data_IF_439040942728
#
_entry.id   IF_439040942728
#
_cell.length_a   1.000
_cell.length_b   1.000
_cell.length_c   1.000
_cell.angle_alpha   90.00
_cell.angle_beta   90.00
_cell.angle_gamma   90.00
#
_symmetry.space_group_name_H-M   'P 1'
#
loop_
_entity.id
_entity.type
_entity.pdbx_description
1 polymer ?
#
# COMPACT_ATOMS: atom_id res chain seq x y z
N UNK A 1 -6.18 -11.43 9.57
CA UNK A 1 -4.76 -10.82 9.27
C UNK A 1 -4.84 -9.52 8.28
N UNK A 2 -5.21 -8.51 8.37
CA UNK A 2 -5.56 -7.68 7.51
C UNK A 2 -4.60 -7.54 6.20
N UNK A 3 -4.96 -7.25 5.04
CA UNK A 3 -3.52 -6.75 3.92
C UNK A 3 -3.98 -5.51 3.31
N UNK A 4 -3.13 -5.13 3.57
CA UNK A 4 -2.31 -3.30 2.97
C UNK A 4 -1.83 -3.42 1.58
N UNK A 5 -1.72 -3.02 0.50
CA UNK A 5 -1.64 -2.71 -1.06
C UNK A 5 -1.50 -1.52 -0.81
N UNK A 6 0.20 -1.28 -2.07
CA UNK A 6 0.61 0.16 -1.93
C UNK A 6 0.59 -0.20 -3.68
N UNK A 7 -0.40 0.84 -4.13
CA UNK A 7 -0.26 0.11 -5.63
C UNK A 7 -0.56 1.27 -6.61
N UNK A 8 0.36 1.94 -7.70
CA UNK A 8 0.31 2.96 -8.64
C UNK A 8 -1.07 3.38 -9.14
N UNK A 9 -1.63 4.64 -9.28
CA UNK A 9 -2.54 4.97 -10.15
C UNK A 9 -3.01 4.65 -11.43
N UNK A 10 -3.76 4.70 -12.07
CA UNK A 10 -4.50 4.10 -13.58
C UNK A 10 -3.51 4.93 -14.76
N UNK A 11 -2.78 6.43 -14.17
CA UNK A 11 -2.30 7.17 -14.14
C UNK A 11 -0.64 7.06 -14.50
N UNK A 12 -0.55 6.24 -13.68
CA UNK A 12 1.33 6.34 -12.73
C UNK A 12 1.79 7.97 -12.37
N UNK A 13 0.55 8.39 -12.08
CA UNK A 13 1.34 10.09 -11.33
C UNK A 13 0.73 10.11 -9.95
N UNK A 14 0.63 8.94 -8.99
CA UNK A 14 0.49 8.75 -7.53
C UNK A 14 0.19 6.96 -7.26
N UNK A 15 0.12 7.04 -5.89
CA UNK A 15 0.29 5.69 -5.38
C UNK A 15 -0.81 5.77 -3.90
N UNK A 16 -1.81 4.85 -4.46
CA UNK A 16 -2.85 4.22 -3.35
C UNK A 16 -2.63 3.05 -2.57
N UNK A 17 -3.01 3.63 -1.21
CA UNK A 17 -2.80 2.63 -0.04
C UNK A 17 -4.07 2.14 -0.11
N UNK A 18 -4.16 0.66 -0.56
CA UNK A 18 -5.34 0.17 -0.59
C UNK A 18 -5.16 -0.89 0.70
N UNK A 19 -6.64 -0.86 1.41
CA UNK A 19 -6.65 -2.32 2.78
C UNK A 19 -7.75 -2.54 2.33
N UNK A 20 -7.81 -4.33 2.76
CA UNK A 20 -9.17 -4.87 2.79
C UNK A 20 -9.90 -4.83 3.54
N UNK A 21 -11.30 -4.53 2.76
CA UNK A 21 -12.44 -4.35 2.84
C UNK A 21 -12.78 -2.22 3.52
N UNK A 22 -11.72 -1.94 2.90
CA UNK A 22 -12.02 -0.24 3.17
C UNK A 22 -11.70 0.67 1.71
N UNK A 23 -12.41 1.19 1.64
CA UNK A 23 -12.11 2.21 0.36
C UNK A 23 -10.90 2.74 0.60
N UNK A 24 -10.25 3.09 -0.88
CA UNK A 24 -9.01 3.64 -0.69
C UNK A 24 -9.13 5.04 -0.41
N UNK A 25 -9.08 5.33 0.99
CA UNK A 25 -8.90 7.14 0.99
C UNK A 25 -7.97 8.16 0.69
N UNK A 26 -7.02 7.53 0.40
CA UNK A 26 -5.54 8.22 0.02
C UNK A 26 -4.77 8.05 -1.13
N UNK A 27 -4.41 8.99 -1.66
CA UNK A 27 -3.67 9.47 -2.73
C UNK A 27 -2.34 9.84 -2.74
N UNK A 28 -1.06 9.22 -2.72
CA UNK A 28 0.56 9.76 -2.97
C UNK A 28 0.72 10.12 -3.57
N UNK A 29 1.44 11.26 -3.86
CA UNK A 29 2.28 11.79 -5.19
C UNK A 29 3.65 11.35 -4.95
N UNK A 30 4.09 10.66 -3.84
CA UNK A 30 5.41 9.45 -3.89
C UNK A 30 4.98 8.39 -3.32
N UNK A 31 5.77 7.30 -3.94
CA UNK A 31 5.91 5.87 -3.44
C UNK A 31 6.14 6.11 -2.21
N UNK A 32 7.08 6.50 -1.53
CA UNK A 32 7.89 6.47 -0.29
C UNK A 32 6.86 6.56 0.65
N UNK A 33 6.05 7.82 0.15
CA UNK A 33 5.08 8.18 1.09
C UNK A 33 3.70 7.20 1.32
N UNK A 34 3.27 6.61 0.50
CA UNK A 34 2.47 6.10 0.19
C UNK A 34 3.32 4.43 1.60
N UNK A 35 4.13 3.73 0.59
CA UNK A 35 4.97 3.21 1.80
C UNK A 35 4.91 3.08 3.27
N UNK A 36 5.51 4.21 3.63
CA UNK A 36 5.56 4.73 5.01
C UNK A 36 4.52 4.75 6.09
N UNK A 37 3.33 5.24 5.21
CA UNK A 37 1.47 5.09 5.87
C UNK A 37 1.17 3.74 5.99
N UNK A 38 1.25 3.17 4.92
CA UNK A 38 0.64 1.53 4.46
C UNK A 38 1.11 0.76 5.70
N UNK A 39 2.79 1.33 5.96
CA UNK A 39 3.52 0.23 6.59
C UNK A 39 3.36 0.77 8.37
N UNK A 40 3.43 1.80 8.61
CA UNK A 40 2.86 2.53 10.15
C UNK A 40 1.19 1.47 9.95
N UNK A 41 0.27 1.75 9.68
CA UNK A 41 -1.40 1.11 9.10
C UNK A 41 -1.15 -0.32 9.82
N UNK A 42 -0.33 -0.78 8.86
CA UNK A 42 -0.02 -2.28 9.04
C UNK A 42 0.32 -2.73 9.98
N UNK A 43 1.54 -2.42 11.02
CA UNK A 43 2.05 -2.42 12.41
C UNK A 43 1.26 -2.27 13.20
N UNK A 44 0.29 -1.05 13.43
CA UNK A 44 -0.48 -0.62 14.61
C UNK A 44 -1.70 -1.44 14.33
N UNK A 45 -1.98 -2.61 13.17
CA UNK A 45 -2.91 -3.67 12.60
C UNK A 45 -2.57 -5.23 12.41
N UNK A 46 -1.58 -5.65 13.44
CA UNK A 46 -0.83 -6.90 13.47
C UNK A 46 -1.60 -7.53 14.02
N UNK A 47 -2.18 -8.66 13.40
CA UNK A 47 -1.29 -9.41 12.77
C UNK A 47 -1.84 -8.76 11.03
N UNK A 48 -0.70 -8.44 10.01
CA UNK A 48 -1.38 -7.98 8.99
C UNK A 48 0.33 -8.01 7.66
N UNK A 49 -0.68 -7.59 6.11
CA UNK A 49 0.21 -8.34 5.30
C UNK A 49 0.36 -6.86 4.75
N UNK A 50 1.51 -6.40 3.95
CA UNK A 50 2.16 -5.22 3.35
C UNK A 50 2.27 -5.71 1.56
N UNK A 51 1.71 -5.82 0.79
CA UNK A 51 2.40 -5.58 -0.73
C UNK A 51 2.58 -4.33 -1.30
N UNK A 52 3.55 -4.28 -1.64
CA UNK A 52 4.20 -3.12 -2.55
C UNK A 52 4.49 -3.53 -4.00
N UNK A 53 3.31 -2.44 -5.23
CA UNK A 53 3.61 -2.91 -5.95
C UNK A 53 4.61 -1.91 -7.07
N UNK A 54 4.90 -2.37 -8.02
CA UNK A 54 5.60 -1.29 -9.15
C UNK A 54 5.02 -0.37 -10.06
N UNK A 55 5.16 0.39 -10.39
CA UNK A 55 4.42 1.43 -11.83
C UNK A 55 4.02 0.41 -12.64
N UNK A 56 4.24 -0.81 -12.91
CA UNK A 56 3.40 -2.18 -13.81
C UNK A 56 2.51 -2.62 -13.37
N UNK A 57 2.20 -2.96 -11.81
CA UNK A 57 1.72 -3.84 -10.59
C UNK A 57 2.22 -4.51 -10.87
N UNK A 58 3.48 -4.99 -10.78
CA UNK A 58 4.35 -6.23 -10.31
C UNK A 58 4.17 -6.15 -8.72
N UNK A 59 4.14 -7.12 -8.02
CA UNK A 59 5.08 -7.50 -6.74
C UNK A 59 6.36 -7.11 -6.94
N UNK A 60 6.78 -5.80 -6.11
CA UNK A 60 8.16 -5.49 -5.88
C UNK A 60 8.62 -6.01 -4.62
N UNK A 61 7.84 -5.59 -3.36
CA UNK A 61 8.33 -6.23 -1.87
C UNK A 61 6.94 -7.00 -1.35
N UNK A 62 6.98 -7.72 -0.50
CA UNK A 62 6.27 -8.25 0.51
C UNK A 62 6.44 -7.85 2.02
N UNK A 63 5.68 -7.39 2.87
CA UNK A 63 6.52 -7.53 4.37
C UNK A 63 5.22 -7.85 5.30
N UNK A 64 5.43 -8.58 6.20
CA UNK A 64 4.29 -8.97 7.19
C UNK A 64 5.16 -8.89 8.78
N UNK A 65 3.71 -8.16 9.23
CA UNK A 65 3.86 -7.58 10.78
C UNK A 65 2.85 -8.67 11.61
#
# INVERSE_FOLDING_TARGET
>A
MKTYAVTPSVDADGWFVKVENVAPTALYTSKDAAIEKAEQTAKENSPSKLVIYDQHKNIEEERSF
#
